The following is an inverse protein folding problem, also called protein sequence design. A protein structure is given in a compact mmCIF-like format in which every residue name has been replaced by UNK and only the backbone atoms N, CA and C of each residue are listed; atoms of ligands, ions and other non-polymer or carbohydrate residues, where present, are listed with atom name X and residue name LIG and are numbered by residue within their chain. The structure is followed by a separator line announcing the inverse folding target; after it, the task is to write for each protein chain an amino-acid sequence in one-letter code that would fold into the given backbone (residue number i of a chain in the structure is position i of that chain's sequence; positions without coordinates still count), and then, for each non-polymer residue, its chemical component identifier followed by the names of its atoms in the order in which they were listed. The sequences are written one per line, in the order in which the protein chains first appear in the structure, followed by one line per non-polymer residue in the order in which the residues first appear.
data_IF_021589282913
#
_entry.id   IF_021589282913
#
_cell.length_a   1.000
_cell.length_b   1.000
_cell.length_c   1.000
_cell.angle_alpha   90.00
_cell.angle_beta   90.00
_cell.angle_gamma   90.00
#
_symmetry.space_group_name_H-M   'P 1'
#
loop_
_entity.id
_entity.type
_entity.pdbx_description
1 polymer ?
#
# COMPACT_ATOMS: atom_id res chain seq x y z
N UNK A 1 -8.40 18.91 32.85
CA UNK A 1 -7.67 17.29 32.19
C UNK A 1 -6.99 17.78 31.35
N UNK A 2 -5.79 17.34 31.42
CA UNK A 2 -4.77 17.74 29.88
C UNK A 2 -4.74 16.82 28.95
N UNK A 3 -5.34 17.90 27.58
CA UNK A 3 -5.36 17.22 26.67
C UNK A 3 -3.80 16.91 26.43
N UNK A 4 -3.48 15.49 25.97
CA UNK A 4 -2.14 15.01 25.48
C UNK A 4 -2.60 15.45 24.17
N UNK A 5 -1.67 16.07 23.61
CA UNK A 5 -1.73 16.71 21.94
C UNK A 5 -0.47 16.05 21.92
N UNK A 6 -0.78 14.53 20.97
CA UNK A 6 0.05 13.71 20.69
C UNK A 6 1.09 14.43 19.15
N UNK A 7 1.87 14.94 19.92
CA UNK A 7 3.13 15.42 18.36
C UNK A 7 3.43 14.33 17.66
N UNK A 8 3.12 13.91 16.94
CA UNK A 8 3.46 12.56 16.07
C UNK A 8 4.48 13.73 15.55
N UNK A 9 5.32 12.45 15.04
CA UNK A 9 7.24 12.93 14.42
C UNK A 9 6.74 13.12 12.60
N UNK A 10 6.51 15.07 12.73
CA UNK A 10 5.95 15.00 11.40
C UNK A 10 7.48 14.79 10.34
N UNK A 11 7.61 14.34 9.01
CA UNK A 11 8.42 14.14 8.32
C UNK A 11 8.48 14.76 6.82
N UNK A 12 9.50 15.90 6.66
CA UNK A 12 9.94 16.09 5.43
C UNK A 12 10.43 15.28 4.64
N UNK A 13 9.38 15.31 3.49
CA UNK A 13 9.83 14.76 1.83
C UNK A 13 11.27 14.37 1.69
N UNK A 14 12.38 15.22 2.18
CA UNK A 14 13.61 14.66 2.45
C UNK A 14 13.58 13.77 3.43
N UNK A 15 13.61 13.87 4.59
CA UNK A 15 13.40 13.08 5.76
C UNK A 15 12.91 11.82 5.24
N UNK A 16 12.07 11.34 4.72
CA UNK A 16 11.41 10.05 4.14
C UNK A 16 11.87 9.72 2.73
N UNK A 17 12.46 10.23 2.34
CA UNK A 17 13.79 9.83 1.31
C UNK A 17 15.20 9.44 2.03
N UNK A 18 15.71 10.24 2.94
CA UNK A 18 16.84 9.74 2.95
C UNK A 18 16.20 7.99 3.89
N UNK A 19 15.09 7.97 4.21
CA UNK A 19 15.18 6.63 5.16
C UNK A 19 14.53 5.79 4.51
N UNK A 20 13.76 5.83 2.99
CA UNK A 20 13.71 4.82 2.30
C UNK A 20 15.20 4.28 1.60
N UNK A 21 15.89 4.85 1.41
CA UNK A 21 16.95 4.78 0.55
C UNK A 21 18.11 4.40 1.43
N UNK A 22 18.13 4.21 2.80
CA UNK A 22 18.56 3.54 3.67
C UNK A 22 19.12 1.86 3.93
N UNK A 23 17.61 1.50 3.16
CA UNK A 23 17.58 0.19 2.62
C UNK A 23 17.59 -0.36 1.32
N UNK A 24 17.77 -1.24 1.48
CA UNK A 24 17.63 -2.29 0.12
C UNK A 24 16.61 -3.09 0.19
N UNK A 25 15.70 -2.89 -0.59
CA UNK A 25 14.61 -3.91 -0.96
C UNK A 25 14.82 -5.30 -1.33
N UNK A 26 14.19 -6.04 -0.64
CA UNK A 26 14.37 -7.40 -0.79
C UNK A 26 13.93 -7.51 -2.07
N UNK A 27 15.07 -9.05 -2.84
CA UNK A 27 14.00 -9.26 -4.14
C UNK A 27 12.95 -10.37 -3.65
N UNK A 28 11.70 -10.29 -4.63
CA UNK A 28 10.74 -11.27 -4.35
C UNK A 28 11.10 -12.34 -5.24
N UNK A 29 10.60 -13.33 -4.76
CA UNK A 29 10.51 -14.72 -5.25
C UNK A 29 9.32 -15.06 -6.58
N UNK A 30 9.54 -14.73 -7.96
CA UNK A 30 8.55 -14.88 -8.65
C UNK A 30 7.54 -16.20 -9.00
N UNK A 31 8.06 -17.06 -8.94
CA UNK A 31 7.72 -18.30 -8.70
C UNK A 31 6.31 -18.43 -7.68
N UNK A 32 6.89 -17.64 -6.64
CA UNK A 32 5.78 -17.93 -5.58
C UNK A 32 4.45 -16.90 -6.25
N UNK A 33 5.12 -15.83 -6.74
CA UNK A 33 3.72 -14.88 -7.74
C UNK A 33 3.04 -15.65 -8.68
N UNK A 34 3.95 -16.63 -9.52
CA UNK A 34 2.67 -17.35 -10.10
C UNK A 34 1.74 -17.96 -9.53
N UNK A 35 1.96 -18.57 -8.84
CA UNK A 35 1.01 -19.49 -8.03
C UNK A 35 -0.15 -18.89 -7.55
N UNK A 36 0.14 -17.16 -7.16
CA UNK A 36 -0.58 -15.79 -6.74
C UNK A 36 -1.60 -15.28 -8.16
N UNK A 37 -1.08 -16.06 -9.38
CA UNK A 37 -1.13 -15.27 -10.42
C UNK A 37 -3.12 -15.16 -10.90
N UNK A 38 -3.63 -16.11 -10.56
CA UNK A 38 -4.73 -15.64 -10.89
C UNK A 38 -5.38 -15.23 -9.26
N UNK A 39 -6.34 -14.78 -9.07
CA UNK A 39 -7.41 -14.85 -7.68
C UNK A 39 -8.25 -16.25 -7.66
N UNK A 40 -8.25 -17.23 -7.03
CA UNK A 40 -9.74 -18.03 -6.97
C UNK A 40 -10.54 -17.74 -6.20
N UNK A 41 -10.63 -16.38 -5.61
CA UNK A 41 -11.75 -15.87 -4.35
C UNK A 41 -11.84 -14.76 -4.97
N UNK A 42 -11.48 -14.24 -6.26
CA UNK A 42 -12.33 -12.97 -6.91
C UNK A 42 -13.95 -12.63 -6.97
N UNK A 43 -14.75 -13.34 -7.39
CA UNK A 43 -15.76 -13.64 -7.19
C UNK A 43 -16.57 -13.29 -5.82
N UNK A 44 -15.88 -13.63 -4.53
CA UNK A 44 -16.03 -13.71 -3.66
C UNK A 44 -15.31 -12.38 -2.59
N UNK A 45 -13.81 -11.60 -2.99
CA UNK A 45 -13.75 -10.64 -3.19
C UNK A 45 -14.85 -9.45 -3.44
N UNK A 46 -15.33 -9.74 -4.77
CA UNK A 46 -16.24 -8.74 -5.47
C UNK A 46 -17.07 -8.52 -4.72
N UNK A 47 -18.10 -9.57 -4.52
CA UNK A 47 -19.18 -9.64 -3.52
C UNK A 47 -19.49 -8.76 -2.58
N UNK A 48 -18.03 -9.20 -1.86
CA UNK A 48 -17.78 -8.63 0.06
C UNK A 48 -18.39 -7.29 -0.11
N UNK A 49 -17.07 -6.80 -1.46
CA UNK A 49 -16.70 -5.45 -1.28
C UNK A 49 -17.61 -4.39 -1.74
N UNK A 50 -18.42 -4.92 -2.32
CA UNK A 50 -19.76 -3.99 -3.42
C UNK A 50 -20.75 -4.04 -2.03
N UNK A 51 -20.72 -5.59 -0.85
CA UNK A 51 -21.70 -5.05 0.23
C UNK A 51 -21.14 -4.17 1.38
N UNK A 52 -19.83 -3.46 0.98
CA UNK A 52 -19.09 -3.41 2.33
C UNK A 52 -18.13 -4.08 3.13
N UNK A 53 -18.06 -4.98 2.96
CA UNK A 53 -17.44 -6.19 3.83
C UNK A 53 -16.00 -6.19 3.38
N UNK A 54 -15.29 -5.41 4.23
CA UNK A 54 -13.50 -5.41 3.48
C UNK A 54 -12.75 -6.60 4.78
N UNK A 55 -13.45 -6.45 6.04
CA UNK A 55 -12.54 -7.19 6.41
C UNK A 55 -13.46 -8.49 6.52
N UNK A 56 -12.45 -9.75 6.48
CA UNK A 56 -13.44 -10.87 6.60
C UNK A 56 -12.41 -12.07 7.96
N UNK A 57 -12.55 -13.11 7.40
CA UNK A 57 -12.30 -13.84 8.57
C UNK A 57 -10.50 -13.96 8.48
N UNK A 58 -10.35 -13.99 6.97
CA UNK A 58 -9.27 -14.80 6.86
C UNK A 58 -7.90 -13.89 5.69
N UNK A 59 -9.10 -12.67 5.51
CA UNK A 59 -8.52 -11.78 4.32
C UNK A 59 -8.92 -9.89 4.94
N UNK A 60 -8.22 -9.07 4.33
CA UNK A 60 -8.87 -7.84 4.20
C UNK A 60 -8.37 -7.50 3.20
N UNK A 61 -9.50 -6.22 2.74
CA UNK A 61 -9.99 -6.48 1.36
C UNK A 61 -10.01 -4.88 0.61
N UNK A 62 -9.34 -4.14 -0.09
CA UNK A 62 -9.40 -2.83 -0.62
C UNK A 62 -9.62 -2.84 -1.69
N UNK A 63 -10.95 -1.99 -2.18
CA UNK A 63 -11.60 -2.09 -3.26
C UNK A 63 -10.65 -0.76 -4.42
N UNK A 64 -10.97 -0.18 -5.14
CA UNK A 64 -10.48 0.99 -5.98
C UNK A 64 -10.89 1.32 -6.96
N UNK A 65 -11.86 2.50 -7.44
CA UNK A 65 -12.30 3.10 -8.45
C UNK A 65 -12.54 2.80 -9.89
N UNK A 66 -11.41 2.22 -10.23
CA UNK A 66 -11.05 1.32 -11.53
C UNK A 66 -11.70 0.11 -11.64
N UNK A 67 -12.17 -0.72 -10.12
CA UNK A 67 -12.01 -2.11 -9.93
C UNK A 67 -10.99 -3.06 -10.00
N UNK A 68 -10.04 -2.42 -9.77
CA UNK A 68 -9.15 -3.06 -9.09
C UNK A 68 -8.85 -3.20 -7.67
N UNK A 69 -7.84 -4.40 -7.01
CA UNK A 69 -8.00 -4.55 -5.75
C UNK A 69 -7.47 -4.52 -4.95
N UNK A 70 -6.68 -4.56 -3.73
CA UNK A 70 -5.77 -5.09 -2.88
C UNK A 70 -6.47 -6.26 -1.56
N UNK A 71 -5.40 -7.08 -1.54
CA UNK A 71 -5.65 -8.34 -0.27
C UNK A 71 -4.72 -8.67 0.20
N UNK A 72 -4.84 -8.53 1.78
CA UNK A 72 -3.97 -8.59 2.51
C UNK A 72 -4.60 -9.85 3.10
N UNK A 73 -3.87 -11.12 3.01
CA UNK A 73 -4.50 -12.62 3.61
C UNK A 73 -4.04 -12.69 5.66
N UNK A 74 -4.76 -12.52 6.36
CA UNK A 74 -4.39 -12.66 7.96
C UNK A 74 -3.01 -13.53 7.92
N UNK A 75 -2.71 -14.56 7.59
CA UNK A 75 -1.88 -15.41 8.03
C UNK A 75 -0.15 -15.30 7.19
N UNK A 76 -0.48 -14.22 6.30
CA UNK A 76 0.80 -13.14 5.80
C UNK A 76 0.19 -11.93 5.75
N UNK A 77 0.15 -11.20 6.77
CA UNK A 77 0.08 -9.72 6.92
C UNK A 77 0.94 -8.93 6.09
N UNK A 78 2.02 -9.35 6.06
CA UNK A 78 3.14 -8.22 5.58
C UNK A 78 2.96 -7.84 3.53
N UNK A 79 2.45 -9.06 3.01
CA UNK A 79 2.40 -9.38 1.71
C UNK A 79 1.10 -8.62 1.82
N UNK A 80 0.64 -7.72 0.47
CA UNK A 80 -0.81 -6.94 0.11
C UNK A 80 -0.14 -7.83 -1.31
N UNK A 81 -1.42 -8.27 -2.47
CA UNK A 81 -1.70 -8.41 -3.60
C UNK A 81 -2.34 -7.36 -4.10
N UNK A 82 -2.18 -7.36 -5.22
CA UNK A 82 -3.07 -6.42 -6.08
C UNK A 82 -3.36 -6.86 -7.20
N UNK A 83 -4.74 -7.02 -7.25
CA UNK A 83 -5.89 -7.58 -8.72
C UNK A 83 -6.20 -6.85 -9.65
N UNK A 84 -6.26 -7.24 -10.73
CA UNK A 84 -7.27 -6.07 -11.65
C UNK A 84 -8.24 -6.59 -11.40
N UNK A 85 -9.36 -5.90 -12.46
CA UNK A 85 -10.89 -6.40 -12.16
C UNK A 85 -11.29 -7.62 -13.04
N UNK A 86 -10.16 -8.22 -13.07
CA UNK A 86 -10.30 -9.68 -13.85
C UNK A 86 -9.81 -10.43 -13.09
N UNK A 87 -9.46 -10.55 -12.13
CA UNK A 87 -8.59 -11.35 -10.85
C UNK A 87 -7.05 -11.53 -11.26
N UNK A 88 -6.63 -11.15 -12.13
CA UNK A 88 -5.21 -11.19 -12.64
C UNK A 88 -4.20 -9.89 -12.23
N UNK A 89 -3.17 -10.71 -11.12
CA UNK A 89 -2.34 -10.16 -10.38
C UNK A 89 -1.36 -9.26 -11.10
N UNK A 90 -1.33 -7.88 -10.47
CA UNK A 90 -1.10 -6.81 -11.66
C UNK A 90 0.56 -6.42 -10.21
N UNK A 91 -0.08 -6.33 -9.49
CA UNK A 91 1.43 -6.08 -8.22
C UNK A 91 1.41 -6.68 -7.03
N UNK A 92 2.73 -6.93 -6.44
CA UNK A 92 2.74 -7.52 -4.98
C UNK A 92 3.19 -6.09 -3.95
N UNK A 93 2.96 -6.14 -2.98
CA UNK A 93 3.79 -5.10 -1.78
C UNK A 93 4.25 -5.94 -0.78
N UNK A 94 5.61 -6.14 -0.55
CA UNK A 94 5.68 -6.04 0.92
C UNK A 94 6.12 -5.07 2.12
N UNK A 95 5.79 -5.72 3.03
CA UNK A 95 5.34 -4.29 4.69
C UNK A 95 6.95 -5.10 5.20
N UNK A 96 7.91 -3.83 5.93
CA UNK A 96 8.92 -3.95 6.61
C UNK A 96 7.97 -4.12 8.04
N UNK A 97 6.76 -4.00 8.33
CA UNK A 97 6.09 -4.47 9.44
C UNK A 97 4.61 -4.37 9.73
N UNK A 98 4.29 -4.26 10.49
CA UNK A 98 2.50 -4.26 10.71
C UNK A 98 2.52 -2.78 11.60
N UNK A 99 3.38 -2.08 12.28
CA UNK A 99 3.17 -0.91 13.27
C UNK A 99 3.75 0.47 12.56
N UNK A 100 3.34 0.79 12.48
CA UNK A 100 3.82 2.44 12.09
C UNK A 100 4.86 3.18 12.74
N UNK A 101 6.06 3.55 12.49
CA UNK A 101 5.96 3.89 10.80
C UNK A 101 6.47 2.91 10.45
N UNK A 102 6.68 2.50 8.84
CA UNK A 102 7.19 1.33 8.34
C UNK A 102 7.83 1.84 6.74
N UNK A 103 8.53 0.95 6.00
CA UNK A 103 8.35 0.66 4.58
C UNK A 103 7.58 -0.65 4.07
N UNK A 104 7.30 0.02 3.07
CA UNK A 104 6.91 -1.16 1.93
C UNK A 104 7.23 -0.84 0.76
N UNK A 105 7.18 -1.95 -0.01
CA UNK A 105 8.09 -2.47 -1.33
C UNK A 105 7.19 -2.76 -2.17
N UNK A 106 6.63 -2.33 -3.92
CA UNK A 106 5.88 -2.79 -4.51
C UNK A 106 6.52 -3.12 -5.65
N UNK A 107 6.03 -4.61 -5.97
CA UNK A 107 7.18 -4.77 -7.42
C UNK A 107 5.63 -5.21 -8.45
N UNK A 108 6.05 -5.77 -9.82
CA UNK A 108 5.48 -6.33 -10.81
C UNK A 108 5.51 -7.46 -10.63
N UNK A 109 4.80 -8.23 -11.84
CA UNK A 109 4.61 -10.01 -11.61
C UNK A 109 6.38 -10.21 -12.34
N UNK A 110 6.52 -9.75 -12.43
CA UNK A 110 8.36 -9.86 -13.14
C UNK A 110 9.13 -9.64 -11.64
N UNK A 111 9.07 -8.89 -10.94
CA UNK A 111 9.85 -8.98 -9.41
C UNK A 111 10.18 -8.03 -9.63
N UNK A 112 10.20 -6.52 -10.58
CA UNK A 112 11.02 -5.44 -10.94
C UNK A 112 10.40 -4.21 -9.68
N UNK A 113 11.22 -3.89 -9.00
CA UNK A 113 10.51 -2.69 -8.32
C UNK A 113 10.26 -1.59 -8.65
N UNK A 114 8.69 -1.20 -8.59
CA UNK A 114 7.66 -0.45 -9.31
C UNK A 114 7.75 0.78 -8.30
N UNK A 115 7.73 0.76 -7.07
CA UNK A 115 7.94 2.00 -6.14
C UNK A 115 8.16 1.67 -4.52
N UNK A 116 8.55 2.59 -4.00
CA UNK A 116 9.16 1.99 -2.62
C UNK A 116 8.09 3.20 -1.80
N UNK A 117 7.86 3.17 -0.38
CA UNK A 117 6.39 3.53 0.28
C UNK A 117 7.46 4.12 1.84
N UNK A 118 6.95 4.85 2.40
CA UNK A 118 7.45 5.42 3.88
C UNK A 118 6.16 5.45 4.21
N UNK A 119 5.31 4.94 5.24
CA UNK A 119 3.82 5.04 5.94
C UNK A 119 4.09 5.47 7.01
N UNK A 120 3.73 6.75 7.99
CA UNK A 120 4.15 7.22 8.54
C UNK A 120 2.75 6.52 9.84
N UNK A 121 1.46 6.99 9.17
CA UNK A 121 0.54 6.90 9.85
C UNK A 121 -0.64 5.80 8.56
N UNK A 122 -2.22 5.68 9.62
CA UNK A 122 -2.97 5.48 8.17
C UNK A 122 -3.40 6.58 7.52
N UNK A 123 -2.54 7.86 8.06
CA UNK A 123 -3.45 9.23 7.32
C UNK A 123 -2.23 9.72 6.53
N UNK A 124 -1.13 9.65 6.78
CA UNK A 124 0.18 10.03 6.04
C UNK A 124 0.72 8.70 5.34
N UNK A 125 1.58 9.20 3.96
CA UNK A 125 2.60 8.17 3.04
C UNK A 125 3.04 8.84 2.15
N UNK A 126 4.82 8.76 1.86
CA UNK A 126 5.22 8.90 1.23
C UNK A 126 5.48 7.69 0.11
N UNK A 127 5.81 8.37 -1.25
CA UNK A 127 5.66 7.13 -2.12
C UNK A 127 7.01 7.81 -2.77
N UNK A 128 7.68 6.37 -3.68
CA UNK A 128 8.87 7.20 -4.08
C UNK A 128 8.82 6.19 -5.19
N UNK A 129 9.47 6.82 -6.41
CA UNK A 129 9.87 5.56 -7.22
C UNK A 129 10.97 4.57 -7.08
N UNK A 130 11.16 4.03 -7.91
CA UNK A 130 12.70 2.91 -7.75
C UNK A 130 13.78 3.65 -7.91
N UNK A 131 13.93 5.15 -8.39
CA UNK A 131 15.18 6.07 -7.79
C UNK A 131 15.10 6.83 -6.77
N UNK A 132 13.89 6.25 -6.22
CA UNK A 132 13.86 7.35 -4.54
C UNK A 132 13.33 8.70 -5.01
N UNK A 133 13.05 9.16 -5.77
CA UNK A 133 12.22 10.47 -6.19
C UNK A 133 11.17 10.52 -5.88
N UNK A 134 10.42 11.18 -4.51
CA UNK A 134 9.03 11.27 -4.51
C UNK A 134 8.34 11.48 -5.69
N UNK A 135 7.09 10.97 -5.24
CA UNK A 135 6.05 10.89 -7.04
C UNK A 135 4.93 11.08 -5.98
N UNK A 136 4.60 10.48 -4.88
CA UNK A 136 2.91 11.15 -4.43
C UNK A 136 3.82 11.05 -2.82
N UNK A 137 2.24 11.99 -2.12
CA UNK A 137 2.72 12.09 -0.65
C UNK A 137 1.24 12.07 -0.56
N UNK A 138 0.00 10.88 0.35
CA UNK A 138 -0.87 11.40 1.01
C UNK A 138 -1.15 11.90 1.96
N UNK A 139 -1.95 12.68 2.25
CA UNK A 139 -2.24 13.61 3.80
C UNK A 139 -3.43 13.44 4.00
N UNK A 140 -3.89 12.77 5.11
CA UNK A 140 -5.44 12.57 5.09
C UNK A 140 -6.19 12.12 3.92
N UNK A 141 -7.01 12.47 3.32
CA UNK A 141 -7.87 12.37 2.13
C UNK A 141 -6.92 13.05 1.15
N UNK A 142 -6.26 13.62 0.98
CA UNK A 142 -5.71 14.01 -0.18
C UNK A 142 -4.65 13.57 -0.79
N UNK A 143 -4.17 13.15 -1.56
CA UNK A 143 -2.38 13.10 -2.62
C UNK A 143 -2.03 13.79 -3.44
N UNK A 144 -0.88 14.72 -2.74
CA UNK A 144 -0.53 15.65 -3.68
C UNK A 144 1.01 14.88 -4.63
N UNK A 145 1.28 15.50 -5.41
CA UNK A 145 2.54 15.40 -6.43
C UNK A 145 3.44 16.24 -6.03
N UNK A 146 4.96 16.04 -5.90
CA UNK A 146 6.01 16.47 -5.68
C UNK A 146 5.76 18.12 -6.13
N UNK A 147 4.92 18.80 -6.78
CA UNK A 147 4.99 20.19 -6.83
C UNK A 147 3.43 20.73 -5.96
N UNK A 148 3.13 19.75 -5.02
CA UNK A 148 2.53 20.02 -4.15
C UNK A 148 0.59 20.08 -4.57
N UNK A 149 0.76 19.62 -6.39
CA UNK A 149 -1.06 19.54 -6.31
C UNK A 149 -1.72 18.24 -5.74
N UNK A 150 -2.80 18.16 -5.92
CA UNK A 150 -3.73 17.68 -5.64
C UNK A 150 -3.82 16.52 -7.30
N UNK A 151 -3.49 15.50 -6.76
CA UNK A 151 -4.09 14.34 -7.85
C UNK A 151 -4.45 13.38 -7.72
N UNK A 152 -4.85 12.93 -6.91
CA UNK A 152 -6.00 11.61 -6.07
C UNK A 152 -6.50 12.15 -4.95
N UNK A 153 -7.51 11.55 -4.72
CA UNK A 153 -8.59 11.51 -3.27
C UNK A 153 -8.61 10.41 -2.64
N UNK A 154 -9.16 10.04 -1.44
CA UNK A 154 -9.67 8.67 -1.28
C UNK A 154 -10.50 9.14 0.59
N UNK A 155 -11.40 8.02 0.55
CA UNK A 155 -12.44 8.32 1.88
C UNK A 155 -11.68 7.53 2.84
N UNK A 156 -11.36 8.07 4.03
CA UNK A 156 -10.84 7.68 4.94
C UNK A 156 -12.37 7.33 5.95
N UNK A 157 -12.72 6.00 6.31
CA UNK A 157 -13.35 5.33 7.47
C UNK A 157 -13.26 5.96 8.39
N UNK A 158 -13.67 6.59 9.42
CA UNK A 158 -14.09 6.73 11.04
C UNK A 158 -14.38 5.75 11.85
#
# INVERSE_FOLDING_TARGET
MSEMITGGVEYTASEAQDIILQDKPKPVNVGVLRNKYLDCNRDENIQNMLKGFTDLKDRTLAYFSDGSYGVVYKDNPLTVLYYGKNGILTHTEERTSLVYPYKSYKYDTMGNLVNMTFRVSEFETFIFNNSGNLIAHWKGENCYNPDGKIIMTRRIMK
#
